data_IF_686450340550
#
_entry.id   IF_686450340550
#
_cell.length_a   1.000
_cell.length_b   1.000
_cell.length_c   1.000
_cell.angle_alpha   90.00
_cell.angle_beta   90.00
_cell.angle_gamma   90.00
#
_symmetry.space_group_name_H-M   'P 1'
#
loop_
_entity.id
_entity.type
_entity.pdbx_description
1 polymer ?
#
# COMPACT_ATOMS: atom_id res chain seq x y z
N UNK A 1 4.36 10.40 9.84
CA UNK A 1 2.90 10.94 10.33
C UNK A 1 2.19 9.84 9.51
N UNK A 2 1.27 9.45 10.73
CA UNK A 2 -0.13 8.40 10.40
C UNK A 2 -0.76 9.22 9.58
N UNK A 3 -0.60 8.32 8.13
CA UNK A 3 -1.89 8.94 7.14
C UNK A 3 -3.09 7.95 7.53
N UNK A 4 -3.80 8.21 8.86
CA UNK A 4 -5.15 7.59 9.28
C UNK A 4 -6.05 7.27 8.12
N UNK A 5 -6.34 5.77 7.49
CA UNK A 5 -7.29 6.20 6.59
C UNK A 5 -9.01 6.55 7.04
N UNK A 6 -9.08 6.74 7.60
CA UNK A 6 -10.10 7.85 8.08
C UNK A 6 -10.41 9.02 7.64
N UNK A 7 -8.99 9.90 7.82
CA UNK A 7 -9.20 11.14 7.35
C UNK A 7 -9.36 11.51 5.14
N UNK A 8 -8.68 10.12 4.70
CA UNK A 8 -8.74 10.04 3.34
C UNK A 8 -10.06 9.46 3.03
N UNK A 9 -11.05 9.41 3.86
CA UNK A 9 -12.30 8.70 2.80
C UNK A 9 -13.44 9.96 2.67
N UNK A 10 -12.47 10.69 3.72
CA UNK A 10 -13.49 12.18 3.59
C UNK A 10 -13.54 12.89 2.34
N UNK A 11 -12.03 13.15 2.11
CA UNK A 11 -11.17 13.55 0.49
C UNK A 11 -11.82 13.05 -0.62
N UNK A 12 -11.99 11.19 -0.68
CA UNK A 12 -12.15 10.71 -1.79
C UNK A 12 -13.75 10.64 -2.01
N UNK A 13 -14.57 10.86 -0.93
CA UNK A 13 -16.34 10.94 -0.83
C UNK A 13 -16.79 12.32 -2.48
N UNK A 14 -15.99 13.19 -2.00
CA UNK A 14 -16.29 14.44 -2.55
C UNK A 14 -15.80 14.15 -3.74
N UNK A 15 -14.48 13.12 -4.52
CA UNK A 15 -14.23 13.04 -5.85
C UNK A 15 -15.08 11.72 -6.79
N UNK A 16 -15.99 10.87 -5.44
CA UNK A 16 -16.89 9.77 -6.25
C UNK A 16 -16.34 8.43 -6.15
N UNK A 17 -14.99 8.76 -5.72
CA UNK A 17 -13.75 7.56 -4.97
C UNK A 17 -14.60 5.96 -4.46
N UNK A 18 -14.83 5.54 -4.41
CA UNK A 18 -14.67 3.97 -3.53
C UNK A 18 -13.38 3.72 -2.49
N UNK A 19 -13.77 4.22 -1.57
CA UNK A 19 -12.40 3.62 -0.66
C UNK A 19 -12.57 2.14 -0.58
N UNK A 20 -11.49 1.37 -1.02
CA UNK A 20 -11.74 0.17 -0.29
C UNK A 20 -11.21 -0.20 1.05
N UNK A 21 -11.39 -0.56 1.75
CA UNK A 21 -10.44 -0.75 3.15
C UNK A 21 -11.10 -2.03 3.93
N UNK A 22 -10.14 -2.80 4.34
CA UNK A 22 -10.13 -4.26 5.18
C UNK A 22 -11.74 -4.10 5.86
N UNK A 23 -12.63 -4.54 6.01
CA UNK A 23 -13.60 -4.97 7.20
C UNK A 23 -13.13 -4.53 8.70
N UNK A 24 -13.66 -3.63 9.47
CA UNK A 24 -12.92 -3.22 10.46
C UNK A 24 -14.25 -4.04 11.62
N UNK A 25 -13.34 -4.94 12.35
CA UNK A 25 -14.30 -5.93 13.18
C UNK A 25 -14.86 -5.03 14.37
N UNK A 26 -15.91 -4.57 14.02
CA UNK A 26 -15.96 -2.70 15.35
C UNK A 26 -16.16 -4.17 16.95
N UNK A 27 -16.12 -3.26 17.96
CA UNK A 27 -15.88 -3.86 19.31
C UNK A 27 -16.83 -4.48 19.63
N UNK A 28 -18.24 -5.20 19.10
CA UNK A 28 -18.72 -5.82 19.51
C UNK A 28 -19.26 -6.63 18.88
N UNK A 29 -18.32 -7.07 17.85
CA UNK A 29 -18.30 -7.98 16.63
C UNK A 29 -17.18 -9.46 17.16
N UNK A 30 -17.30 -10.75 17.62
CA UNK A 30 -16.34 -11.83 17.31
C UNK A 30 -15.94 -12.79 16.33
N UNK A 31 -16.68 -12.30 15.03
CA UNK A 31 -16.39 -12.56 14.10
C UNK A 31 -17.06 -11.89 12.37
N UNK A 32 -16.13 -11.92 11.51
CA UNK A 32 -17.16 -11.74 10.21
C UNK A 32 -18.12 -12.74 9.88
N UNK A 33 -19.11 -11.99 9.18
CA UNK A 33 -19.58 -12.91 8.00
C UNK A 33 -19.11 -13.49 6.41
N UNK A 34 -19.33 -14.67 6.63
CA UNK A 34 -18.92 -15.73 5.75
C UNK A 34 -18.42 -14.48 4.06
N UNK A 35 -19.75 -14.22 3.89
CA UNK A 35 -20.01 -13.10 2.96
C UNK A 35 -18.97 -11.70 2.79
N UNK A 36 -18.87 -11.42 3.93
CA UNK A 36 -18.65 -10.09 4.22
C UNK A 36 -16.76 -10.50 3.98
N UNK A 37 -16.15 -11.29 5.13
CA UNK A 37 -15.15 -11.83 4.37
C UNK A 37 -14.43 -12.66 3.35
N UNK A 38 -15.20 -13.10 2.50
CA UNK A 38 -15.33 -13.73 1.06
C UNK A 38 -14.83 -12.52 0.13
N UNK A 39 -15.73 -11.52 0.15
CA UNK A 39 -15.63 -10.15 -0.95
C UNK A 39 -14.40 -9.17 -0.06
N UNK A 40 -14.11 -9.25 0.48
CA UNK A 40 -13.24 -8.29 1.44
C UNK A 40 -12.15 -8.88 1.43
N UNK A 41 -11.84 -10.22 1.77
CA UNK A 41 -10.45 -11.09 1.86
C UNK A 41 -10.46 -11.11 -0.24
N UNK A 42 -10.61 -12.28 -0.79
CA UNK A 42 -10.38 -12.25 -2.10
C UNK A 42 -9.68 -11.06 -3.17
N UNK A 43 -10.49 -9.71 -2.75
CA UNK A 43 -10.18 -8.56 -4.11
C UNK A 43 -8.86 -7.72 -3.40
N UNK A 44 -9.47 -7.68 -1.96
CA UNK A 44 -8.20 -7.19 -1.51
C UNK A 44 -6.72 -7.34 -1.03
N UNK A 45 -7.16 -8.67 -0.59
CA UNK A 45 -5.68 -9.45 -0.26
C UNK A 45 -5.01 -9.64 -1.57
N UNK A 46 -5.00 -9.65 -2.65
CA UNK A 46 -4.15 -9.68 -3.75
C UNK A 46 -3.56 -7.95 -3.86
N UNK A 47 -4.23 -7.37 -3.82
CA UNK A 47 -3.91 -5.96 -4.07
C UNK A 47 -3.08 -5.47 -2.92
N UNK A 48 -3.18 -5.81 -1.77
CA UNK A 48 -2.51 -6.13 -0.52
C UNK A 48 -1.07 -6.70 -0.44
N UNK A 49 -0.89 -7.70 -1.20
CA UNK A 49 0.04 -8.64 -1.13
C UNK A 49 1.09 -7.83 -2.53
N UNK A 50 0.50 -7.72 -3.23
CA UNK A 50 1.19 -6.41 -4.42
C UNK A 50 1.72 -5.56 -3.77
N UNK A 51 0.97 -4.61 -3.33
CA UNK A 51 1.60 -3.41 -2.41
C UNK A 51 2.82 -3.87 -1.68
N UNK A 52 2.25 -4.68 -0.67
CA UNK A 52 3.25 -4.84 0.23
C UNK A 52 5.06 -5.38 -0.26
N UNK A 53 4.43 -6.41 -1.56
CA UNK A 53 5.41 -7.25 -2.35
C UNK A 53 6.67 -6.09 -2.72
N UNK A 54 5.93 -4.66 -3.45
CA UNK A 54 5.93 -3.55 -4.01
C UNK A 54 7.42 -3.41 -3.39
N UNK A 55 6.79 -2.27 -2.07
CA UNK A 55 7.59 -1.73 -1.21
C UNK A 55 8.81 -2.63 -0.48
N UNK A 56 8.27 -4.07 0.10
CA UNK A 56 9.65 -4.77 -0.15
C UNK A 56 10.61 -4.67 -0.86
N UNK A 57 10.53 -4.92 -2.44
CA UNK A 57 11.66 -5.00 -3.36
C UNK A 57 11.95 -3.26 -3.17
N UNK A 58 11.73 -2.11 -3.24
CA UNK A 58 11.26 -0.88 -3.28
C UNK A 58 13.00 -0.94 -1.73
N UNK A 59 12.34 -1.48 -0.84
CA UNK A 59 13.57 -1.59 0.75
C UNK A 59 14.68 -2.22 0.36
N UNK A 60 14.76 -2.84 -0.83
CA UNK A 60 16.22 -3.64 -0.89
C UNK A 60 17.21 -2.77 -1.87
N UNK A 61 16.89 -1.62 -1.60
CA UNK A 61 18.38 -1.12 -2.51
C UNK A 61 18.89 -0.07 -1.77
N UNK A 62 19.85 -0.14 -1.30
CA UNK A 62 20.90 0.10 0.21
C UNK A 62 20.42 2.11 -0.59
N UNK A 63 20.42 2.68 -1.26
CA UNK A 63 20.82 3.77 -0.89
C UNK A 63 19.10 4.23 -0.05
N UNK A 64 18.49 3.53 -0.02
CA UNK A 64 16.97 3.89 1.21
C UNK A 64 17.43 2.65 2.32
N UNK A 65 18.08 2.01 2.37
CA UNK A 65 18.56 1.16 3.57
C UNK A 65 19.19 2.45 4.62
N UNK A 66 20.38 2.99 4.54
CA UNK A 66 21.29 4.03 5.03
C UNK A 66 20.69 5.05 5.39
N UNK A 67 21.57 6.35 6.23
CA UNK A 67 21.09 7.27 6.71
C UNK A 67 21.11 8.03 5.21
N UNK A 68 20.52 8.96 4.95
CA UNK A 68 20.13 9.98 4.15
C UNK A 68 21.09 11.17 4.35
N UNK A 69 21.81 11.44 3.74
CA UNK A 69 22.58 12.95 4.07
C UNK A 69 21.92 13.92 3.58
N UNK A 70 21.65 15.04 4.71
CA UNK A 70 20.90 16.21 4.34
C UNK A 70 21.09 16.95 3.29
N UNK A 71 22.27 17.03 2.87
CA UNK A 71 22.60 17.43 1.13
C UNK A 71 21.40 16.75 0.05
N UNK A 72 21.37 15.50 0.47
CA UNK A 72 20.75 15.08 -0.65
C UNK A 72 19.30 14.82 -0.53
N UNK A 73 18.81 16.14 0.67
CA UNK A 73 17.57 16.22 0.65
C UNK A 73 16.68 16.66 -0.28
N UNK A 74 16.56 17.41 -0.88
CA UNK A 74 16.26 18.03 -2.75
C UNK A 74 16.12 16.74 -3.26
N UNK A 75 16.51 15.82 -3.28
CA UNK A 75 16.26 14.88 -4.42
C UNK A 75 16.04 12.91 -3.66
N UNK A 76 15.25 13.48 -2.88
CA UNK A 76 15.06 12.27 -1.72
C UNK A 76 13.69 11.80 -2.63
N UNK A 77 12.78 12.74 -3.14
CA UNK A 77 11.74 12.16 -3.95
C UNK A 77 11.78 11.25 -5.21
N UNK A 78 13.03 11.97 -5.65
CA UNK A 78 13.53 11.43 -7.09
C UNK A 78 14.14 10.49 -7.38
N UNK A 79 14.77 9.61 -6.00
CA UNK A 79 15.45 9.32 -5.80
C UNK A 79 14.23 7.58 -5.22
N UNK A 80 13.86 7.82 -4.65
CA UNK A 80 12.35 7.07 -4.22
C UNK A 80 11.52 6.76 -5.61
N UNK A 81 11.17 7.75 -6.44
CA UNK A 81 11.03 7.35 -7.79
C UNK A 81 11.36 6.77 -8.79
N UNK A 82 12.55 6.96 -8.96
CA UNK A 82 13.27 6.03 -9.54
C UNK A 82 13.58 4.11 -9.20
N UNK A 83 13.67 4.02 -7.68
CA UNK A 83 13.55 3.06 -7.26
C UNK A 83 12.55 2.39 -7.61
N UNK A 84 11.17 2.84 -7.29
CA UNK A 84 9.56 2.52 -7.62
C UNK A 84 9.88 2.38 -9.34
N UNK A 85 9.93 3.54 -9.87
CA UNK A 85 9.93 2.16 -11.14
C UNK A 85 11.11 1.41 -11.69
N UNK A 86 11.98 1.27 -11.37
CA UNK A 86 13.05 0.07 -11.22
C UNK A 86 12.79 -1.32 -11.10
N UNK A 87 11.60 -0.59 -9.61
CA UNK A 87 10.58 -2.63 -9.28
C UNK A 87 10.02 -2.21 -10.24
N UNK A 88 8.53 -1.54 -10.28
CA UNK A 88 7.77 -1.74 -12.06
C UNK A 88 8.70 -2.50 -13.29
N UNK A 89 10.02 -2.57 -13.32
CA UNK A 89 10.66 -3.18 -14.41
C UNK A 89 11.16 -4.86 -14.18
N UNK A 90 10.75 -5.61 -13.26
CA UNK A 90 11.23 -6.75 -12.38
C UNK A 90 10.32 -7.63 -13.06
N UNK A 91 10.74 -8.89 -12.56
CA UNK A 91 9.63 -9.68 -12.56
C UNK A 91 8.14 -9.59 -12.12
N UNK A 92 7.24 -10.07 -12.61
CA UNK A 92 5.64 -9.66 -11.91
C UNK A 92 6.01 -10.03 -10.31
N UNK A 93 5.48 -8.79 -9.63
CA UNK A 93 4.77 -9.45 -8.20
C UNK A 93 4.35 -10.22 -7.59
N UNK A 94 2.97 -10.14 -8.58
CA UNK A 94 1.98 -11.61 -8.25
C UNK A 94 1.88 -11.87 -9.51
N UNK A 95 1.76 -13.36 -9.59
CA UNK A 95 1.49 -14.10 -10.61
C UNK A 95 -0.14 -13.36 -11.15
N UNK A 96 -0.95 -12.93 -12.35
CA UNK A 96 -1.83 -12.42 -12.35
C UNK A 96 -2.74 -14.29 -12.61
N UNK A 97 -3.12 -14.86 -11.47
CA UNK A 97 -4.23 -15.65 -11.56
C UNK A 97 -5.75 -15.40 -12.43
#
# INVERSE_FOLDING_TARGET
MAIGGFLVKGILSDMGVQLHMPAFKGYNRPQFSSDEAAVSEKKTSSVRIHIGRAIQRIKTYHILDGELKLSMKDITEEIFTVCAYLVNFQLPIVRLQ
#
